data_IF_982628017093
#
_entry.id   IF_982628017093
#
_cell.length_a   1.000
_cell.length_b   1.000
_cell.length_c   1.000
_cell.angle_alpha   90.00
_cell.angle_beta   90.00
_cell.angle_gamma   90.00
#
_symmetry.space_group_name_H-M   'P 1'
#
loop_
_entity.id
_entity.type
_entity.pdbx_description
1 polymer ?
#
# COMPACT_ATOMS: atom_id res chain seq x y z
N UNK A 1 6.50 -11.44 -1.27
CA UNK A 1 5.17 -11.05 -1.24
C UNK A 1 5.02 -9.72 -1.13
N UNK A 2 3.60 -9.44 -1.54
CA UNK A 2 3.79 -8.07 -1.67
C UNK A 2 3.16 -7.35 -0.57
N UNK A 3 3.25 -6.45 0.04
CA UNK A 3 2.90 -5.97 1.83
C UNK A 3 1.50 -5.62 1.57
N UNK A 4 1.54 -4.95 0.40
CA UNK A 4 -0.14 -4.42 -0.04
C UNK A 4 -1.23 -5.35 -1.08
N UNK A 5 -1.15 -6.86 -0.35
CA UNK A 5 -1.82 -7.82 -1.54
C UNK A 5 -3.22 -7.00 -1.38
N UNK A 6 -4.52 -8.07 -2.45
CA UNK A 6 -5.61 -7.84 -2.32
C UNK A 6 -6.14 -8.08 -0.63
N UNK A 7 -5.75 -9.20 -0.56
CA UNK A 7 -6.28 -10.19 1.24
C UNK A 7 -6.08 -9.24 2.36
N UNK A 8 -4.64 -8.46 1.91
CA UNK A 8 -4.43 -7.24 3.08
C UNK A 8 -5.26 -6.29 3.23
N UNK A 9 -5.18 -5.46 1.96
CA UNK A 9 -6.34 -4.59 1.46
C UNK A 9 -7.96 -4.89 2.16
N UNK A 10 -8.66 -5.72 1.72
CA UNK A 10 -9.83 -6.63 2.08
C UNK A 10 -9.54 -6.41 3.71
N UNK A 11 -8.57 -6.74 4.31
CA UNK A 11 -8.31 -6.65 6.18
C UNK A 11 -8.57 -5.81 6.67
N UNK A 12 -8.38 -4.54 6.09
CA UNK A 12 -8.28 -3.21 5.85
C UNK A 12 -9.84 -2.42 5.93
N UNK A 13 -10.67 -3.40 5.07
CA UNK A 13 -12.21 -2.84 5.02
C UNK A 13 -12.08 -2.35 3.57
N UNK A 14 -10.71 -2.33 2.85
CA UNK A 14 -10.80 -1.50 1.30
C UNK A 14 -11.52 -3.10 0.60
N UNK A 15 -12.49 -3.18 0.25
CA UNK A 15 -12.81 -3.71 -0.68
C UNK A 15 -12.86 -3.64 -1.92
N UNK A 16 -11.27 -3.86 -2.79
CA UNK A 16 -10.89 -4.11 -4.37
C UNK A 16 -12.38 -4.75 -4.91
N UNK A 17 -12.80 -4.55 -6.39
CA UNK A 17 -13.34 -5.29 -7.17
C UNK A 17 -12.78 -6.41 -7.75
N UNK A 18 -13.49 -7.63 -8.43
CA UNK A 18 -12.35 -8.29 -9.12
C UNK A 18 -11.40 -7.48 -10.67
N UNK A 19 -12.60 -6.77 -10.70
CA UNK A 19 -12.05 -5.53 -11.88
C UNK A 19 -11.06 -4.79 -11.27
N UNK A 20 -10.76 -3.86 -10.14
CA UNK A 20 -10.03 -3.06 -9.78
C UNK A 20 -8.62 -3.99 -9.14
N UNK A 21 -8.47 -5.11 -8.81
CA UNK A 21 -7.74 -5.72 -8.12
C UNK A 21 -7.25 -6.51 -9.84
N UNK A 22 -8.28 -6.68 -10.39
CA UNK A 22 -6.95 -7.25 -11.73
C UNK A 22 -6.35 -6.23 -12.64
N UNK A 23 -6.89 -5.27 -12.42
CA UNK A 23 -6.13 -3.72 -13.16
C UNK A 23 -4.76 -3.68 -12.37
N UNK A 24 -5.39 -3.82 -10.70
CA UNK A 24 -3.95 -3.97 -9.77
C UNK A 24 -2.79 -4.86 -10.28
N UNK A 25 -2.23 -4.82 -11.38
CA UNK A 25 -0.96 -5.84 -11.92
C UNK A 25 -0.01 -5.93 -10.44
N UNK A 26 0.61 -7.31 -10.65
CA UNK A 26 1.73 -7.31 -9.87
C UNK A 26 2.62 -5.86 -9.79
N UNK A 27 2.85 -5.56 -11.16
CA UNK A 27 3.91 -4.42 -11.15
C UNK A 27 2.88 -3.27 -10.14
N UNK A 28 1.75 -3.01 -10.13
CA UNK A 28 1.24 -1.79 -9.85
C UNK A 28 1.05 -1.89 -8.39
N UNK A 29 0.86 -3.32 -7.83
CA UNK A 29 1.22 -3.70 -6.30
C UNK A 29 2.40 -3.17 -5.77
N UNK A 30 3.55 -3.18 -6.64
CA UNK A 30 4.90 -2.88 -6.28
C UNK A 30 4.95 -1.43 -6.59
N UNK A 31 4.35 -0.94 -7.12
CA UNK A 31 4.03 0.50 -6.97
C UNK A 31 3.46 1.07 -6.44
N UNK A 32 2.06 1.02 -6.17
CA UNK A 32 1.31 1.14 -4.98
C UNK A 32 1.83 1.34 -3.55
N UNK A 33 2.41 -0.40 -3.19
CA UNK A 33 3.33 -0.42 -2.00
C UNK A 33 4.52 0.64 -1.88
N UNK A 34 5.04 1.32 -2.71
CA UNK A 34 6.41 2.45 -2.70
C UNK A 34 5.67 3.69 -2.18
N UNK A 35 4.58 3.86 -3.22
CA UNK A 35 4.14 5.52 -2.98
C UNK A 35 3.02 5.16 -1.66
N UNK A 36 2.20 4.14 -0.87
CA UNK A 36 2.37 4.17 0.20
C UNK A 36 3.35 4.09 1.51
N UNK A 37 4.30 3.71 1.13
CA UNK A 37 5.39 3.80 2.06
C UNK A 37 5.90 5.40 2.32
N UNK A 38 6.02 5.53 0.92
CA UNK A 38 6.19 7.47 1.18
C UNK A 38 5.29 8.09 1.40
N UNK A 39 4.42 8.58 1.33
CA UNK A 39 3.24 8.92 2.60
C UNK A 39 3.11 8.66 3.69
N UNK A 40 3.53 6.92 4.08
CA UNK A 40 3.46 6.76 5.32
C UNK A 40 4.76 7.28 6.07
N UNK A 41 6.03 7.54 5.43
CA UNK A 41 7.36 8.52 5.74
C UNK A 41 7.16 9.55 5.74
N UNK A 42 5.91 10.82 5.41
CA UNK A 42 5.59 12.03 5.66
C UNK A 42 5.14 11.87 6.68
N UNK A 43 3.91 11.22 7.32
CA UNK A 43 3.38 11.26 8.06
C UNK A 43 3.53 10.77 9.52
N UNK A 44 4.64 9.66 9.52
CA UNK A 44 5.21 9.30 10.66
C UNK A 44 6.69 10.22 11.44
N UNK A 45 7.41 10.30 12.34
CA UNK A 45 7.86 10.63 13.02
C UNK A 45 9.48 9.59 12.58
N UNK A 46 10.71 10.08 12.61
CA UNK A 46 11.87 9.77 12.16
C UNK A 46 12.35 8.54 13.25
N UNK A 47 11.55 8.62 14.14
CA UNK A 47 11.49 7.24 15.04
C UNK A 47 11.01 6.28 14.63
N UNK A 48 9.51 6.11 14.20
CA UNK A 48 8.95 5.33 13.33
C UNK A 48 9.32 4.75 12.32
N UNK A 49 10.09 5.73 11.24
CA UNK A 49 10.58 5.74 10.19
C UNK A 49 12.03 4.36 10.21
N UNK A 50 12.88 4.74 11.45
CA UNK A 50 13.67 3.83 11.73
C UNK A 50 13.32 2.62 12.25
N UNK A 51 12.06 2.53 12.84
CA UNK A 51 11.85 1.29 12.66
C UNK A 51 10.65 0.26 12.27
N UNK A 52 10.51 1.44 10.87
CA UNK A 52 10.27 0.36 10.15
C UNK A 52 11.17 -0.30 9.33
N UNK A 53 11.74 0.56 8.98
CA UNK A 53 12.87 0.24 7.82
C UNK A 53 13.66 -1.08 8.58
N UNK A 54 13.52 -1.28 10.06
CA UNK A 54 14.32 -2.22 10.29
C UNK A 54 13.30 -3.72 10.50
N UNK A 55 12.47 -3.52 10.53
CA UNK A 55 11.05 -4.79 10.54
C UNK A 55 11.55 -4.91 9.01
N UNK A 56 11.10 -4.19 7.53
CA UNK A 56 11.54 -4.20 6.76
C UNK A 56 12.70 -4.90 6.23
N UNK A 57 13.79 -4.83 6.87
CA UNK A 57 15.29 -5.82 6.69
C UNK A 57 15.10 -7.08 7.40
N UNK A 58 13.86 -7.22 8.41
CA UNK A 58 13.83 -8.72 8.79
C UNK A 58 12.76 -9.83 7.71
N UNK A 59 12.17 -9.24 6.76
CA UNK A 59 11.83 -9.39 5.80
C UNK A 59 10.02 -10.37 6.02
N UNK A 60 9.47 -9.59 7.53
CA UNK A 60 8.27 -10.16 8.11
C UNK A 60 7.39 -9.47 7.28
N UNK A 61 6.94 -9.34 6.32
CA UNK A 61 5.48 -8.97 5.94
C UNK A 61 4.21 -8.77 7.27
N UNK A 62 3.93 -9.85 7.58
CA UNK A 62 2.95 -9.40 9.18
C UNK A 62 3.72 -8.73 9.73
N UNK A 63 4.65 -8.88 10.12
CA UNK A 63 5.25 -7.31 11.30
C UNK A 63 5.12 -6.17 11.10
N UNK A 64 5.22 -6.06 9.51
CA UNK A 64 5.01 -4.92 9.10
C UNK A 64 3.91 -4.56 8.90
N UNK A 65 3.43 -5.11 8.34
CA UNK A 65 1.33 -4.67 8.52
C UNK A 65 0.86 -4.34 9.48
N UNK A 66 0.98 -5.18 10.63
CA UNK A 66 0.77 -5.11 12.07
C UNK A 66 1.02 -3.78 12.62
N UNK A 67 2.27 -3.15 12.38
CA UNK A 67 3.21 -2.10 12.66
C UNK A 67 2.59 -1.05 11.91
N UNK A 68 2.31 -1.23 10.73
CA UNK A 68 1.19 0.14 10.10
C UNK A 68 0.34 0.04 10.58
N UNK A 69 -0.56 -0.38 11.05
CA UNK A 69 -2.00 -0.40 11.68
C UNK A 69 -1.51 0.20 12.93
N UNK A 70 -0.85 -0.20 13.71
CA UNK A 70 -0.61 0.20 15.13
C UNK A 70 0.17 1.60 15.26
N UNK A 71 0.43 2.01 14.34
CA UNK A 71 1.41 3.19 14.26
C UNK A 71 1.14 4.50 13.53
N UNK A 72 0.47 3.99 12.50
CA UNK A 72 -0.19 4.88 11.49
C UNK A 72 -1.86 4.89 11.19
N UNK A 73 -2.19 6.48 12.29
CA UNK A 73 -3.74 6.28 12.34
C UNK A 73 -4.56 6.31 11.06
N UNK A 74 -3.97 7.75 9.76
CA UNK A 74 -4.98 7.36 8.42
C UNK A 74 -4.18 6.66 7.56
N UNK A 75 -3.59 5.38 8.14
CA UNK A 75 -3.20 4.06 7.21
C UNK A 75 -4.26 3.84 6.09
N UNK A 76 -5.46 3.74 6.31
CA UNK A 76 -6.26 3.40 5.59
C UNK A 76 -7.11 4.41 4.28
N UNK A 77 -6.95 5.47 4.66
CA UNK A 77 -7.14 6.92 3.60
C UNK A 77 -6.34 6.42 2.77
N UNK A 78 -5.03 6.61 3.65
CA UNK A 78 -3.48 7.01 2.76
C UNK A 78 -3.60 5.59 1.43
N UNK A 79 -4.21 4.44 1.93
CA UNK A 79 -3.73 3.56 0.87
C UNK A 79 -4.98 3.47 -0.20
N UNK A 80 -6.20 4.13 0.10
CA UNK A 80 -7.42 4.10 -0.41
C UNK A 80 -7.06 5.14 -1.38
N UNK A 81 -6.42 6.08 -0.93
CA UNK A 81 -6.41 7.52 -1.91
C UNK A 81 -5.40 7.46 -2.98
N UNK A 82 -4.56 6.65 -2.61
CA UNK A 82 -3.23 5.62 -3.34
C UNK A 82 -3.39 4.69 -4.54
N UNK A 83 -4.35 4.32 -4.19
CA UNK A 83 -5.32 2.80 -4.67
C UNK A 83 -6.05 3.39 -6.00
N UNK A 84 -6.94 4.74 -5.97
CA UNK A 84 -7.55 5.41 -6.33
C UNK A 84 -6.73 6.50 -7.40
N UNK A 85 -6.11 6.64 -7.04
CA UNK A 85 -5.02 7.43 -8.17
C UNK A 85 -4.59 6.19 -8.75
N UNK A 86 -3.45 5.44 -8.80
CA UNK A 86 -3.28 4.12 -9.63
C UNK A 86 -3.92 4.00 -10.33
N UNK A 87 -5.46 3.44 -9.88
CA UNK A 87 -6.66 2.34 -10.97
C UNK A 87 -6.68 3.71 -11.77
N UNK A 88 -6.60 4.77 -11.55
CA UNK A 88 -6.78 6.15 -12.31
C UNK A 88 -5.95 6.37 -13.78
N UNK A 89 -4.32 5.94 -13.04
CA UNK A 89 -3.59 5.80 -13.67
C UNK A 89 -3.10 5.32 -14.74
N UNK A 90 -3.69 3.48 -14.36
CA UNK A 90 -3.73 2.44 -15.15
C UNK A 90 -5.16 2.75 -15.81
N UNK A 91 -6.11 3.45 -15.92
CA UNK A 91 -7.19 3.39 -16.71
C UNK A 91 -6.61 4.67 -18.31
N UNK A 92 -5.75 5.37 -17.36
CA UNK A 92 -4.87 6.11 -18.75
C UNK A 92 -4.69 5.91 -19.05
N UNK A 93 -3.40 5.16 -19.26
CA UNK A 93 -2.44 4.44 -19.56
C UNK A 93 -3.02 3.34 -20.24
N UNK A 94 -4.25 2.68 -20.57
CA UNK A 94 -4.69 1.88 -21.06
C UNK A 94 -5.62 2.62 -22.27
N UNK A 95 -6.00 3.50 -22.06
CA UNK A 95 -6.53 4.81 -23.38
C UNK A 95 -5.24 5.18 -24.33
N UNK A 96 -4.25 4.59 -23.81
CA UNK A 96 -3.41 6.02 -25.03
C UNK A 96 -2.57 4.81 -25.66
N UNK A 97 -2.80 3.25 -25.42
CA UNK A 97 -2.38 2.52 -26.38
C UNK A 97 -3.73 1.68 -27.26
#
# INVERSE_FOLDING_TARGET
MTLLSKQYLASLGLDLSDEDAKSLSDHAEDTLQKRVVDEVLDVITPEQAHQLAKLQSENDDELVQKWLVDNVEDLQDIISDEVDILLGEIAEDSQNL
#
